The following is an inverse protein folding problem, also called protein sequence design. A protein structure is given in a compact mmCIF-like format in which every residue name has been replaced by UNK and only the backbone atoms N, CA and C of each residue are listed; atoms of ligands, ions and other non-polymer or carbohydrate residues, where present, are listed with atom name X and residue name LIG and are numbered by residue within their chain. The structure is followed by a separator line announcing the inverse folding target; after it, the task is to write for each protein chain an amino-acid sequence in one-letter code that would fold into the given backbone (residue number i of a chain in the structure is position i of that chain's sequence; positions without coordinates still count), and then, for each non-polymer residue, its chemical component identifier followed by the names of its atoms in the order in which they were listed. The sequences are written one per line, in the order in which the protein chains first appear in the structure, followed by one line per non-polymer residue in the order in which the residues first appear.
data_IF_675437538878
#
_entry.id   IF_675437538878
#
_cell.length_a   1.000
_cell.length_b   1.000
_cell.length_c   1.000
_cell.angle_alpha   90.00
_cell.angle_beta   90.00
_cell.angle_gamma   90.00
#
_symmetry.space_group_name_H-M   'P 1'
#
loop_
_entity.id
_entity.type
_entity.pdbx_description
1 polymer ?
#
# COMPACT_ATOMS: atom_id res chain seq x y z
N UNK A 1 31.44 7.03 1.47
CA UNK A 1 30.19 7.93 0.81
C UNK A 1 28.67 7.30 0.96
N UNK A 2 28.38 6.91 2.15
CA UNK A 2 27.09 5.85 2.82
C UNK A 2 26.10 6.64 2.76
N UNK A 3 26.39 7.68 3.41
CA UNK A 3 24.58 8.72 3.52
C UNK A 3 24.04 8.96 2.54
N UNK A 4 24.38 9.20 0.65
CA UNK A 4 24.26 9.44 -0.16
C UNK A 4 22.56 8.84 -0.29
N UNK A 5 22.88 7.02 -0.24
CA UNK A 5 21.58 5.96 -0.47
C UNK A 5 20.32 6.29 1.08
N UNK A 6 20.98 7.51 2.08
CA UNK A 6 19.53 8.23 3.15
C UNK A 6 19.22 9.03 2.39
N UNK A 7 19.19 9.62 1.06
CA UNK A 7 18.91 10.23 0.58
C UNK A 7 17.60 9.83 -0.27
N UNK A 8 17.20 8.80 -1.05
CA UNK A 8 16.28 8.38 -2.04
C UNK A 8 15.25 7.35 -1.10
N UNK A 9 16.20 6.64 -0.36
CA UNK A 9 15.67 5.15 -0.10
C UNK A 9 16.31 4.73 1.26
N UNK A 10 15.76 5.59 2.30
CA UNK A 10 16.37 5.12 3.86
C UNK A 10 15.74 4.02 4.41
N UNK A 11 16.52 2.66 4.16
CA UNK A 11 16.64 1.89 4.87
C UNK A 11 16.19 1.81 6.35
N UNK A 12 17.01 2.29 6.83
CA UNK A 12 17.81 3.00 8.40
C UNK A 12 16.57 3.32 9.00
N UNK A 13 16.22 4.71 8.76
CA UNK A 13 15.36 5.21 9.41
C UNK A 13 13.93 5.61 8.89
N UNK A 14 13.78 5.43 7.30
CA UNK A 14 12.59 5.58 6.66
C UNK A 14 12.41 7.09 6.31
N UNK A 15 13.29 7.78 6.94
CA UNK A 15 12.81 9.26 6.68
C UNK A 15 13.92 9.77 5.50
N UNK A 16 13.25 9.69 4.02
CA UNK A 16 14.18 9.83 2.62
C UNK A 16 13.14 11.29 2.16
N UNK A 17 13.21 11.74 1.25
CA UNK A 17 12.62 12.60 0.32
C UNK A 17 11.06 11.83 -0.37
N UNK A 18 11.36 10.99 -0.33
CA UNK A 18 10.18 9.92 -0.87
C UNK A 18 8.79 9.98 -0.06
N UNK A 19 9.42 9.65 1.03
CA UNK A 19 7.97 9.58 2.27
C UNK A 19 7.63 10.78 2.66
N UNK A 20 8.70 11.75 2.51
CA UNK A 20 8.09 13.57 3.03
C UNK A 20 7.39 13.70 1.68
N UNK A 21 7.97 13.91 0.48
CA UNK A 21 7.19 13.83 -0.78
C UNK A 21 5.71 13.94 -0.29
N UNK A 22 5.47 12.08 -0.58
CA UNK A 22 4.22 11.85 -0.37
C UNK A 22 3.38 11.61 0.46
N UNK A 23 3.89 11.81 1.52
CA UNK A 23 2.92 12.42 2.78
C UNK A 23 2.74 14.10 2.88
N UNK A 24 3.22 14.41 2.30
CA UNK A 24 2.98 16.31 2.26
C UNK A 24 1.58 16.11 1.05
N UNK A 25 2.34 15.64 0.11
CA UNK A 25 1.56 15.30 -1.37
C UNK A 25 -0.04 14.78 -0.92
N UNK A 26 0.03 13.70 -0.39
CA UNK A 26 -1.51 12.94 0.13
C UNK A 26 -1.73 13.64 1.14
N UNK A 27 -1.21 14.48 2.37
CA UNK A 27 -2.23 15.39 3.49
C UNK A 27 -3.09 16.04 2.59
N UNK A 28 -2.25 17.13 1.50
CA UNK A 28 -2.75 17.77 0.49
C UNK A 28 -4.12 17.53 -0.21
N UNK A 29 -4.26 16.04 -0.83
CA UNK A 29 -5.68 15.67 -0.79
C UNK A 29 -6.07 15.36 -0.19
N UNK A 30 -5.74 14.68 1.32
CA UNK A 30 -7.01 14.98 2.20
C UNK A 30 -7.57 16.19 3.04
N UNK A 31 -7.05 17.11 2.73
CA UNK A 31 -7.23 18.73 3.04
C UNK A 31 -6.85 18.65 4.80
N UNK A 32 -5.72 17.75 5.39
CA UNK A 32 -5.02 18.04 6.22
C UNK A 32 -4.28 18.56 6.49
N UNK A 33 -4.16 19.96 7.85
CA UNK A 33 -3.08 20.41 7.68
C UNK A 33 -1.56 20.46 8.56
N UNK A 34 -1.09 20.42 7.45
CA UNK A 34 0.85 20.12 8.22
C UNK A 34 1.86 21.37 7.62
N UNK A 35 1.00 22.60 8.27
CA UNK A 35 1.96 23.40 8.56
C UNK A 35 3.08 23.51 9.50
N UNK A 36 3.12 22.65 10.58
CA UNK A 36 3.88 22.36 11.54
C UNK A 36 5.35 22.06 10.72
N UNK A 37 5.33 21.23 9.96
CA UNK A 37 6.65 20.36 9.32
C UNK A 37 6.83 22.26 7.98
N UNK A 38 7.60 22.53 8.10
CA UNK A 38 8.18 23.34 6.98
C UNK A 38 9.51 23.26 6.41
N UNK A 39 9.55 22.47 5.10
CA UNK A 39 10.70 21.37 4.67
C UNK A 39 12.23 22.70 4.78
N UNK A 40 11.83 23.77 4.22
CA UNK A 40 13.03 24.73 4.11
C UNK A 40 13.64 24.60 5.53
N UNK A 41 13.03 25.08 6.41
CA UNK A 41 13.63 25.06 8.19
C UNK A 41 14.19 23.93 8.87
N UNK A 42 13.19 22.71 8.00
CA UNK A 42 13.75 21.47 8.50
C UNK A 42 15.26 21.26 7.89
N UNK A 43 15.23 21.37 6.25
CA UNK A 43 16.52 21.34 6.02
C UNK A 43 17.88 21.84 6.40
N UNK A 44 17.67 23.06 7.06
CA UNK A 44 18.47 23.90 7.50
C UNK A 44 19.55 23.12 8.96
N UNK A 45 18.30 22.11 9.26
CA UNK A 45 18.59 21.30 10.78
C UNK A 45 18.80 19.88 10.61
N UNK A 46 19.36 19.92 9.21
CA UNK A 46 19.93 18.45 8.66
C UNK A 46 21.30 18.32 8.13
N UNK A 47 22.17 17.66 8.83
CA UNK A 47 23.32 17.55 8.39
C UNK A 47 24.06 16.28 8.00
N UNK A 48 25.09 16.22 7.53
CA UNK A 48 26.18 15.12 7.23
C UNK A 48 27.15 15.09 8.26
N UNK A 49 27.22 14.35 9.15
CA UNK A 49 28.20 14.00 10.37
C UNK A 49 28.41 12.66 10.56
N UNK A 50 30.00 12.34 11.19
CA UNK A 50 30.32 10.95 11.78
C UNK A 50 29.57 10.48 12.41
N UNK A 51 29.50 9.56 12.91
CA UNK A 51 28.57 8.86 14.20
C UNK A 51 29.58 7.69 15.06
N UNK A 52 28.81 7.10 16.08
CA UNK A 52 29.60 6.16 17.03
C UNK A 52 30.57 5.04 15.74
N UNK A 53 29.71 4.55 14.65
CA UNK A 53 30.39 3.68 13.89
C UNK A 53 31.31 4.37 12.82
N UNK A 54 31.32 5.34 12.92
CA UNK A 54 33.12 5.39 12.58
C UNK A 54 32.12 6.42 10.85
N UNK A 55 31.47 6.11 10.61
CA UNK A 55 30.86 6.56 9.27
C UNK A 55 29.78 7.39 8.74
N UNK A 56 29.49 8.22 7.83
CA UNK A 56 28.89 9.43 7.81
C UNK A 56 27.79 9.58 7.40
N UNK A 57 26.70 9.95 8.62
CA UNK A 57 25.29 9.39 7.93
C UNK A 57 24.46 11.08 8.42
N UNK A 58 23.11 11.01 8.00
CA UNK A 58 22.74 11.68 7.43
C UNK A 58 21.65 11.88 9.20
N UNK A 59 22.55 13.30 10.01
CA UNK A 59 21.84 13.71 11.15
C UNK A 59 21.03 15.00 11.35
N UNK A 60 19.50 14.69 12.28
CA UNK A 60 19.12 15.41 12.35
C UNK A 60 18.66 15.67 13.66
N UNK A 61 19.11 17.59 13.82
CA UNK A 61 18.73 17.85 14.85
C UNK A 61 17.68 17.99 16.41
N UNK A 62 18.05 16.87 17.01
CA UNK A 62 17.61 16.35 18.28
C UNK A 62 15.94 17.01 18.32
N UNK A 63 16.28 18.01 18.80
CA UNK A 63 14.81 19.01 18.89
C UNK A 63 13.69 18.81 17.69
N UNK A 64 14.11 18.39 16.78
CA UNK A 64 13.49 18.14 15.32
C UNK A 64 13.02 16.99 15.43
N UNK A 65 13.20 15.68 15.44
CA UNK A 65 12.97 14.36 15.71
C UNK A 65 11.65 14.16 15.76
N UNK A 66 10.81 14.59 16.82
CA UNK A 66 9.68 14.56 17.11
C UNK A 66 8.59 15.07 16.16
N UNK A 67 9.10 16.58 15.57
CA UNK A 67 8.78 16.85 14.20
C UNK A 67 8.74 15.85 13.53
N UNK A 68 10.14 14.96 12.96
CA UNK A 68 9.96 13.83 11.83
C UNK A 68 8.85 13.01 12.76
N UNK A 69 8.61 12.67 13.96
CA UNK A 69 7.63 11.39 14.51
C UNK A 69 6.23 11.45 13.87
N UNK A 70 6.07 13.11 13.75
CA UNK A 70 4.82 13.58 13.76
C UNK A 70 4.51 13.36 11.90
N UNK A 71 5.72 14.01 11.19
CA UNK A 71 5.44 13.77 9.87
C UNK A 71 5.11 11.81 9.51
N UNK A 72 5.70 10.88 10.54
CA UNK A 72 5.66 9.70 10.19
C UNK A 72 3.96 9.35 10.30
N UNK A 73 3.27 9.77 11.60
CA UNK A 73 1.87 9.23 11.88
C UNK A 73 0.83 10.11 11.16
N UNK A 74 1.42 11.19 10.75
CA UNK A 74 0.30 11.64 9.27
C UNK A 74 0.38 10.55 7.63
N UNK A 75 1.51 10.53 7.82
CA UNK A 75 1.61 9.01 6.72
C UNK A 75 1.51 7.92 6.80
N UNK A 76 0.99 7.24 8.26
CA UNK A 76 0.16 6.72 8.20
C UNK A 76 -0.91 6.60 8.62
N UNK A 77 -1.71 7.96 8.79
CA UNK A 77 -3.14 8.23 9.01
C UNK A 77 -3.24 8.96 7.33
N UNK A 78 -3.00 8.96 6.98
CA UNK A 78 -2.89 9.42 4.88
C UNK A 78 -2.85 7.88 4.61
N UNK A 79 -2.18 6.79 5.51
CA UNK A 79 -2.23 5.26 4.52
C UNK A 79 -3.68 5.09 4.76
N UNK A 80 -4.02 4.83 5.64
CA UNK A 80 -5.25 4.27 6.16
C UNK A 80 -6.60 4.95 5.86
N UNK A 81 -6.53 6.31 5.25
CA UNK A 81 -7.40 6.84 5.11
C UNK A 81 -7.87 7.27 3.37
N UNK A 82 -6.38 7.17 2.53
CA UNK A 82 -6.63 6.92 1.32
C UNK A 82 -6.39 5.57 0.29
N UNK A 83 -5.58 4.67 0.94
CA UNK A 83 -5.45 3.28 0.33
C UNK A 83 -6.13 2.50 0.78
N UNK A 84 -6.39 2.31 2.19
CA UNK A 84 -6.92 1.44 2.80
C UNK A 84 -8.68 1.20 3.45
N UNK A 85 -9.16 2.79 2.79
CA UNK A 85 -10.73 2.41 2.29
C UNK A 85 -11.18 1.82 2.29
N UNK A 86 -12.16 1.36 2.34
CA UNK A 86 -12.94 -0.30 2.24
C UNK A 86 -12.93 0.06 0.68
N UNK A 87 -13.75 1.19 0.00
CA UNK A 87 -14.57 0.99 -1.22
C UNK A 87 -13.11 1.13 -2.40
N UNK A 88 -11.54 1.71 -1.60
CA UNK A 88 -10.95 1.57 -2.58
C UNK A 88 -10.16 0.43 -2.20
N UNK A 89 -10.11 -0.72 -1.45
CA UNK A 89 -9.77 -1.99 -1.69
C UNK A 89 -10.67 -2.63 -2.54
N UNK A 90 -11.75 -2.78 -2.25
CA UNK A 90 -12.64 -3.03 -3.41
C UNK A 90 -12.31 -3.18 -4.74
N UNK A 91 -11.92 -1.80 -5.02
CA UNK A 91 -11.30 -1.31 -6.63
C UNK A 91 -10.29 -1.63 -6.83
N UNK A 92 -9.57 -1.89 -5.94
CA UNK A 92 -7.53 -2.45 -6.25
C UNK A 92 -7.95 -3.67 -6.61
N UNK A 93 -8.91 -4.21 -5.31
CA UNK A 93 -9.10 -6.19 -6.16
C UNK A 93 -9.58 -6.03 -7.55
N UNK A 94 -10.67 -6.00 -7.70
CA UNK A 94 -11.46 -5.83 -9.24
C UNK A 94 -10.66 -5.59 -10.18
N UNK A 95 -9.84 -4.79 -9.79
CA UNK A 95 -8.85 -4.02 -11.10
C UNK A 95 -7.43 -5.56 -10.62
N UNK A 96 -6.83 -6.02 -9.85
CA UNK A 96 -6.22 -7.40 -9.99
C UNK A 96 -6.69 -8.36 -10.55
N UNK A 97 -8.22 -8.39 -10.11
CA UNK A 97 -8.45 -9.62 -10.89
C UNK A 97 -8.84 -9.59 -12.23
N UNK A 98 -9.34 -8.31 -12.70
CA UNK A 98 -9.33 -7.80 -14.07
C UNK A 98 -8.27 -7.96 -15.16
N UNK A 99 -7.17 -7.88 -14.21
CA UNK A 99 -5.61 -7.96 -14.66
C UNK A 99 -5.12 -9.22 -15.17
N UNK A 100 -4.88 -10.28 -13.97
CA UNK A 100 -4.77 -11.61 -13.96
C UNK A 100 -5.83 -12.53 -15.00
N UNK A 101 -6.85 -12.35 -14.94
CA UNK A 101 -7.61 -13.06 -15.55
C UNK A 101 -7.53 -12.37 -17.53
N UNK A 102 -7.33 -11.43 -17.61
CA UNK A 102 -6.73 -10.50 -18.59
C UNK A 102 -5.12 -10.99 -19.46
N UNK A 103 -4.36 -11.55 -18.88
CA UNK A 103 -3.10 -11.72 -18.55
C UNK A 103 -2.93 -13.07 -20.12
N UNK A 104 -4.37 -13.58 -20.01
CA UNK A 104 -3.89 -14.95 -21.10
C UNK A 104 -4.54 -14.21 -22.23
N UNK A 105 -4.13 -13.22 -22.49
CA UNK A 105 -4.69 -12.52 -23.63
C UNK A 105 -3.38 -11.77 -23.83
N UNK A 106 -2.82 -11.96 -25.26
CA UNK A 106 -1.13 -10.73 -25.63
C UNK A 106 -2.14 -8.99 -25.92
N UNK A 107 -1.86 -8.55 -25.25
CA UNK A 107 -2.51 -6.71 -25.44
C UNK A 107 -1.36 -6.08 -25.63
N UNK A 108 -0.22 -6.32 -25.83
CA UNK A 108 0.62 -4.68 -25.89
C UNK A 108 1.90 -5.12 -26.68
N UNK A 109 2.07 -4.31 -27.87
CA UNK A 109 3.05 -4.62 -28.81
C UNK A 109 4.60 -4.59 -28.29
N UNK A 110 5.23 -5.76 -28.49
CA UNK A 110 6.75 -5.53 -28.26
C UNK A 110 7.49 -4.74 -29.39
N UNK A 111 8.81 -4.50 -28.99
CA UNK A 111 9.64 -4.09 -30.29
C UNK A 111 9.48 -4.68 -31.37
N UNK A 112 9.30 -6.11 -31.41
CA UNK A 112 9.39 -6.47 -33.08
C UNK A 112 7.35 -6.40 -33.56
N UNK A 113 6.68 -5.99 -33.16
CA UNK A 113 5.93 -5.68 -33.30
C UNK A 113 4.79 -7.10 -33.15
N UNK A 114 5.53 -7.99 -32.15
CA UNK A 114 4.36 -9.37 -31.82
C UNK A 114 3.64 -8.72 -30.10
N UNK A 115 2.46 -8.90 -30.58
CA UNK A 115 2.00 -8.85 -29.23
C UNK A 115 2.39 -9.59 -28.04
N UNK A 116 2.56 -9.09 -26.88
CA UNK A 116 2.98 -10.02 -25.77
C UNK A 116 1.48 -9.77 -24.39
N UNK A 117 1.48 -10.62 -23.38
CA UNK A 117 1.10 -10.75 -22.59
C UNK A 117 1.70 -9.39 -21.58
N UNK A 118 0.36 -8.84 -20.24
CA UNK A 118 0.96 -7.83 -19.09
C UNK A 118 1.98 -8.62 -18.35
N UNK A 119 1.78 -9.97 -18.40
CA UNK A 119 3.19 -10.44 -17.46
C UNK A 119 4.42 -10.51 -18.35
N UNK A 120 4.24 -10.48 -19.77
CA UNK A 120 5.73 -11.21 -20.14
C UNK A 120 5.93 -9.06 -20.47
N UNK A 121 5.10 -8.13 -20.72
CA UNK A 121 5.44 -6.85 -21.38
C UNK A 121 6.34 -6.64 -19.90
N UNK A 122 6.23 -7.24 -18.99
CA UNK A 122 7.56 -6.49 -17.58
C UNK A 122 8.94 -7.22 -18.01
N UNK A 123 8.99 -8.01 -18.53
CA UNK A 123 10.50 -8.21 -18.61
C UNK A 123 11.14 -7.54 -20.00
N UNK A 124 10.24 -6.79 -20.61
CA UNK A 124 11.14 -5.74 -21.72
C UNK A 124 10.48 -4.09 -21.56
N UNK A 125 11.18 -3.47 -21.47
CA UNK A 125 11.06 -2.39 -20.76
C UNK A 125 10.25 -1.23 -21.99
N UNK A 126 10.36 -1.71 -23.55
CA UNK A 126 9.42 -1.04 -24.50
C UNK A 126 8.25 -1.58 -24.48
N UNK A 127 7.90 -2.88 -23.81
CA UNK A 127 6.40 -3.28 -23.68
C UNK A 127 5.57 -2.86 -22.43
N UNK A 128 7.33 -2.66 -21.18
CA UNK A 128 6.75 -2.11 -19.91
C UNK A 128 6.16 -0.52 -20.11
N UNK A 129 6.95 0.50 -20.90
CA UNK A 129 6.14 1.64 -21.13
C UNK A 129 4.90 1.79 -21.69
N UNK A 130 4.27 0.83 -22.24
CA UNK A 130 2.82 0.54 -23.02
C UNK A 130 1.74 0.67 -21.53
N UNK A 131 2.64 -0.21 -20.02
CA UNK A 131 1.72 -0.62 -18.89
C UNK A 131 1.74 0.74 -18.30
N UNK A 132 0.35 1.08 -19.04
CA UNK A 132 -0.63 2.25 -18.08
C UNK A 132 -1.88 2.29 -18.03
N UNK A 133 -2.17 2.88 -17.37
CA UNK A 133 -3.60 3.12 -17.15
C UNK A 133 -4.60 2.80 -18.29
N UNK A 134 -4.35 3.59 -19.11
CA UNK A 134 -4.93 3.19 -20.87
C UNK A 134 -4.97 1.37 -21.14
N UNK A 135 -4.58 0.52 -20.50
CA UNK A 135 -4.40 -0.93 -20.49
C UNK A 135 -5.97 -1.64 -20.36
N UNK A 136 -6.32 -0.49 -19.08
CA UNK A 136 -7.91 -1.04 -19.25
C UNK A 136 -8.70 -0.84 -20.19
N UNK A 137 -8.45 0.46 -21.18
CA UNK A 137 -9.53 0.52 -22.44
C UNK A 137 -9.17 -0.68 -23.36
N UNK A 138 -7.85 -0.99 -23.60
CA UNK A 138 -7.50 -2.15 -24.41
C UNK A 138 -7.78 -3.51 -23.89
N UNK A 139 -8.25 -3.64 -22.26
CA UNK A 139 -8.57 -4.91 -21.82
C UNK A 139 -9.92 -4.93 -22.03
N UNK A 140 -10.60 -3.92 -22.05
CA UNK A 140 -12.41 -3.49 -22.28
C UNK A 140 -12.95 -3.92 -23.88
N UNK A 141 -11.88 -3.51 -24.75
CA UNK A 141 -12.05 -3.91 -26.02
C UNK A 141 -11.88 -5.19 -26.63
N UNK A 142 -10.76 -5.61 -25.97
CA UNK A 142 -9.91 -7.03 -26.88
C UNK A 142 -9.75 -8.28 -25.98
N UNK A 143 -10.54 -8.05 -24.78
CA UNK A 143 -10.65 -9.41 -23.85
C UNK A 143 -12.29 -9.64 -23.77
N UNK A 144 -12.37 -10.86 -24.57
CA UNK A 144 -13.64 -11.49 -24.44
C UNK A 144 -13.93 -12.35 -23.44
N UNK A 145 -13.79 -12.17 -21.95
CA UNK A 145 -13.98 -12.85 -20.90
C UNK A 145 -14.95 -12.18 -20.15
N UNK A 146 -16.21 -13.20 -20.28
CA UNK A 146 -17.73 -12.72 -19.28
C UNK A 146 -17.74 -11.69 -17.76
N UNK A 147 -16.59 -12.35 -17.30
CA UNK A 147 -16.10 -11.99 -15.76
C UNK A 147 -15.21 -10.65 -15.95
N UNK A 148 -14.30 -10.42 -16.58
CA UNK A 148 -13.52 -9.33 -17.06
C UNK A 148 -14.61 -8.37 -17.50
N UNK A 149 -15.33 -8.82 -18.46
CA UNK A 149 -16.46 -7.02 -18.95
C UNK A 149 -17.11 -7.22 -17.42
N UNK A 150 -17.92 -8.26 -16.80
CA UNK A 150 -18.78 -7.69 -15.71
C UNK A 150 -17.83 -7.26 -14.55
N UNK A 151 -16.53 -7.27 -14.30
CA UNK A 151 -15.49 -6.60 -13.02
C UNK A 151 -15.34 -5.29 -13.98
N UNK A 152 -15.44 -4.76 -14.81
CA UNK A 152 -14.87 -3.75 -15.63
C UNK A 152 -16.53 -2.79 -15.32
N UNK A 153 -17.53 -3.32 -15.40
CA UNK A 153 -18.59 -2.34 -15.10
C UNK A 153 -18.93 -2.15 -13.65
N UNK A 154 -18.90 -3.42 -13.56
CA UNK A 154 -18.55 -3.07 -11.36
C UNK A 154 -18.02 -2.07 -10.94
N UNK A 155 -16.71 -1.67 -11.63
CA UNK A 155 -15.73 -0.83 -11.25
C UNK A 155 -15.85 0.30 -11.94
N UNK A 156 -16.63 0.87 -12.82
CA UNK A 156 -17.27 1.93 -13.64
C UNK A 156 -18.64 2.40 -12.33
N UNK A 157 -18.95 1.41 -11.85
CA UNK A 157 -20.34 1.75 -11.25
C UNK A 157 -20.36 2.03 -9.96
N UNK A 158 -19.12 0.77 -8.99
CA UNK A 158 -18.80 0.40 -7.79
C UNK A 158 -20.46 -0.16 -7.05
N UNK A 159 -21.17 -0.54 -7.81
CA UNK A 159 -22.48 -1.11 -7.41
C UNK A 159 -22.59 -2.87 -6.86
N UNK A 160 -21.42 -3.27 -7.00
CA UNK A 160 -21.62 -5.09 -7.55
C UNK A 160 -20.18 -5.25 -6.23
N UNK A 161 -20.00 -4.58 -5.50
CA UNK A 161 -19.10 -4.89 -4.40
C UNK A 161 -20.01 -4.60 -3.01
N UNK A 162 -19.84 -6.01 -1.91
CA UNK A 162 -20.31 -5.70 -0.35
C UNK A 162 -19.23 -6.08 0.55
N UNK A 163 -18.56 -5.64 1.48
CA UNK A 163 -18.30 -5.86 2.38
C UNK A 163 -19.37 -6.62 3.19
N UNK A 164 -19.02 -7.87 3.02
CA UNK A 164 -20.12 -8.88 3.77
C UNK A 164 -19.56 -9.39 5.51
N UNK A 165 -18.25 -8.87 6.09
CA UNK A 165 -17.67 -9.18 7.20
C UNK A 165 -16.85 -8.50 7.30
N UNK A 166 -16.11 -9.04 8.67
CA UNK A 166 -14.73 -8.51 9.58
C UNK A 166 -14.39 -9.75 10.31
N UNK A 167 -13.05 -10.51 10.69
CA UNK A 167 -12.78 -11.30 10.91
C UNK A 167 -11.05 -11.16 11.45
N UNK A 168 -11.16 -11.40 12.82
CA UNK A 168 -10.01 -11.38 13.15
C UNK A 168 -8.82 -13.02 13.02
N UNK A 169 -7.63 -12.53 12.48
CA UNK A 169 -6.59 -13.64 11.98
C UNK A 169 -6.22 -14.24 13.12
N UNK A 170 -5.99 -15.67 13.24
CA UNK A 170 -6.03 -16.18 14.41
C UNK A 170 -4.81 -17.82 14.15
N UNK A 171 -3.62 -17.75 14.65
CA UNK A 171 -2.81 -19.05 14.24
C UNK A 171 -3.37 -20.04 13.65
N UNK A 172 -4.79 -20.74 14.00
CA UNK A 172 -5.68 -21.21 13.62
C UNK A 172 -6.00 -20.96 12.16
N UNK A 173 -6.97 -19.63 11.77
CA UNK A 173 -7.51 -19.37 11.14
C UNK A 173 -6.86 -18.15 10.55
N UNK A 174 -5.98 -18.42 9.50
CA UNK A 174 -5.59 -17.61 8.32
C UNK A 174 -6.29 -17.35 6.92
N UNK A 175 -5.79 -16.15 6.37
CA UNK A 175 -6.09 -15.99 5.35
C UNK A 175 -6.78 -17.00 4.63
N UNK A 176 -6.12 -17.55 3.98
CA UNK A 176 -6.30 -19.12 2.98
C UNK A 176 -7.18 -20.14 4.24
N UNK A 177 -7.01 -19.99 5.01
CA UNK A 177 -8.27 -21.45 5.75
C UNK A 177 -9.29 -20.55 5.85
N UNK A 178 -9.54 -19.41 5.97
CA UNK A 178 -10.89 -18.33 6.52
C UNK A 178 -11.46 -18.59 4.69
N UNK A 179 -10.65 -18.23 3.58
CA UNK A 179 -11.42 -18.07 2.73
C UNK A 179 -12.04 -19.49 2.00
N UNK A 180 -10.99 -21.10 2.50
CA UNK A 180 -11.41 -22.21 1.95
C UNK A 180 -12.55 -23.06 2.87
N UNK A 181 -12.44 -22.00 3.83
CA UNK A 181 -13.67 -22.06 4.92
C UNK A 181 -14.90 -21.51 4.23
N UNK A 182 -15.42 -20.49 4.11
CA UNK A 182 -16.30 -19.90 3.50
C UNK A 182 -17.02 -20.31 2.20
N UNK A 183 -15.73 -20.41 0.64
CA UNK A 183 -15.88 -21.10 -0.04
C UNK A 183 -16.88 -22.31 0.29
N UNK A 184 -16.46 -23.38 0.84
CA UNK A 184 -16.92 -24.72 1.29
C UNK A 184 -18.45 -24.56 1.78
N UNK A 185 -18.80 -23.52 2.65
CA UNK A 185 -19.75 -23.47 3.17
C UNK A 185 -20.60 -22.86 2.65
N UNK A 186 -20.91 -21.65 0.90
CA UNK A 186 -21.42 -21.11 0.09
C UNK A 186 -21.81 -22.92 -0.35
N UNK A 187 -23.44 -22.75 -0.70
CA UNK A 187 -23.59 -24.06 -1.59
C UNK A 187 -24.18 -23.37 -2.79
N UNK A 188 -24.96 -22.17 -2.62
CA UNK A 188 -25.56 -21.68 -3.81
C UNK A 188 -25.12 -21.63 -5.25
N UNK A 189 -23.47 -21.06 -5.21
CA UNK A 189 -22.61 -21.21 -6.32
C UNK A 189 -21.30 -21.73 -6.00
N UNK A 190 -20.38 -21.35 -6.66
CA UNK A 190 -18.82 -20.95 -6.72
C UNK A 190 -18.55 -20.30 -6.38
N UNK A 191 -17.81 -18.96 -5.22
CA UNK A 191 -17.90 -17.97 -5.07
C UNK A 191 -15.84 -17.81 -5.07
N UNK A 192 -14.88 -18.36 -5.55
CA UNK A 192 -13.88 -18.84 -4.64
C UNK A 192 -12.86 -17.41 -5.51
N UNK A 193 -13.60 -17.24 -6.49
CA UNK A 193 -12.91 -16.25 -6.95
C UNK A 193 -13.73 -14.68 -6.74
N UNK A 194 -14.77 -14.64 -6.34
CA UNK A 194 -15.43 -13.25 -6.06
C UNK A 194 -15.34 -13.36 -4.55
N UNK A 195 -15.02 -14.49 -3.63
CA UNK A 195 -14.36 -13.75 -2.50
C UNK A 195 -13.35 -13.42 -2.20
N UNK A 196 -12.67 -11.78 -1.64
CA UNK A 196 -11.78 -10.92 -1.11
C UNK A 196 -11.76 -11.53 0.02
N UNK A 197 -10.16 -11.49 1.01
CA UNK A 197 -9.90 -11.29 2.54
C UNK A 197 -9.05 -10.03 1.98
N UNK A 198 -9.29 -9.12 2.80
CA UNK A 198 -8.29 -8.04 2.71
C UNK A 198 -7.81 -7.92 4.14
N UNK A 199 -6.55 -8.08 4.42
CA UNK A 199 -6.09 -7.93 5.65
C UNK A 199 -5.78 -6.35 5.75
N UNK A 200 -6.66 -5.88 6.63
CA UNK A 200 -6.28 -4.44 7.41
C UNK A 200 -5.11 -3.81 7.96
N UNK A 201 -4.29 -3.41 6.64
CA UNK A 201 -2.72 -2.96 7.09
C UNK A 201 -2.88 -1.96 7.95
N UNK A 202 -2.06 -1.75 9.04
CA UNK A 202 -1.91 -0.54 10.34
C UNK A 202 -0.92 0.48 9.54
N UNK A 203 -0.13 0.27 8.22
CA UNK A 203 0.86 0.81 8.45
C UNK A 203 2.01 0.89 8.69
N UNK A 204 2.09 -0.18 9.83
CA UNK A 204 3.49 -0.07 10.63
C UNK A 204 4.16 -1.44 9.94
N UNK A 205 3.93 -2.21 9.69
CA UNK A 205 4.38 -3.38 9.04
C UNK A 205 5.88 -3.84 9.64
N UNK A 206 6.55 -2.68 8.69
CA UNK A 206 7.84 -3.04 8.37
C UNK A 206 8.93 -1.68 9.87
N UNK A 207 8.40 -0.73 10.67
CA UNK A 207 8.33 -0.09 11.49
C UNK A 207 9.63 -0.71 12.70
N UNK A 208 9.27 -2.21 13.01
CA UNK A 208 9.79 -2.34 14.99
C UNK A 208 11.50 -2.21 14.53
N UNK A 209 12.20 -1.88 13.52
CA UNK A 209 13.78 -1.91 13.34
C UNK A 209 14.43 -0.44 12.92
N UNK A 210 13.38 0.39 12.39
CA UNK A 210 13.75 1.76 12.14
C UNK A 210 14.78 2.98 13.00
N UNK A 211 15.75 3.53 12.64
CA UNK A 211 16.95 4.11 13.47
C UNK A 211 16.81 5.54 12.88
N UNK A 212 17.26 6.27 13.71
CA UNK A 212 17.86 7.89 13.09
C UNK A 212 18.75 8.23 13.86
N UNK A 213 19.92 8.78 13.29
CA UNK A 213 21.21 9.45 13.42
C UNK A 213 20.55 11.01 14.07
N UNK A 214 21.43 11.48 14.79
CA UNK A 214 20.96 13.02 15.31
C UNK A 214 22.22 13.99 15.96
N UNK A 215 21.96 14.97 16.01
CA UNK A 215 22.71 15.95 16.83
C UNK A 215 22.38 16.73 17.37
N UNK A 216 22.98 16.84 18.98
CA UNK A 216 22.27 17.80 19.50
C UNK A 216 23.70 19.50 19.50
N UNK A 217 22.62 20.01 19.87
CA UNK A 217 23.49 21.30 20.21
C UNK A 217 24.96 21.42 20.73
N UNK A 218 25.60 20.80 21.57
CA UNK A 218 27.10 20.59 21.57
C UNK A 218 27.92 20.08 20.92
N UNK A 219 27.32 19.60 19.59
CA UNK A 219 28.18 18.87 18.50
C UNK A 219 27.96 17.42 18.53
N UNK A 220 27.38 16.74 20.05
CA UNK A 220 27.84 15.25 19.70
C UNK A 220 26.62 14.89 19.14
N UNK A 221 26.77 13.59 18.46
CA UNK A 221 26.04 12.80 17.48
C UNK A 221 25.26 11.55 18.57
N UNK A 222 24.27 11.28 17.65
CA UNK A 222 23.58 9.96 19.29
C UNK A 222 22.53 8.84 17.78
N UNK A 223 22.32 7.87 18.38
CA UNK A 223 21.08 7.52 17.30
C UNK A 223 20.08 7.39 18.67
N UNK A 224 18.90 7.58 18.14
CA UNK A 224 17.29 7.49 18.31
C UNK A 224 16.57 6.28 18.11
N UNK A 225 16.53 5.40 18.68
CA UNK A 225 16.50 3.87 19.09
C UNK A 225 14.74 3.40 19.09
N UNK A 226 14.23 4.01 20.36
CA UNK A 226 13.69 4.15 21.16
C UNK A 226 11.99 4.69 20.42
N UNK A 227 11.28 4.37 20.22
CA UNK A 227 10.44 5.58 19.90
C UNK A 227 10.09 5.93 18.40
N UNK A 228 11.15 5.69 17.53
CA UNK A 228 11.59 6.28 16.35
C UNK A 228 10.72 5.62 15.68
N UNK A 229 9.56 6.34 14.63
CA UNK A 229 8.88 5.89 13.83
C UNK A 229 7.47 5.13 14.37
N UNK A 230 7.44 4.69 15.67
CA UNK A 230 6.45 3.68 16.15
C UNK A 230 5.12 4.19 16.35
N UNK A 231 4.45 3.03 16.03
CA UNK A 231 2.50 3.64 16.26
C UNK A 231 2.44 4.43 17.88
N UNK A 232 1.24 4.66 17.87
CA UNK A 232 0.92 5.09 19.62
C UNK A 232 1.25 3.29 20.21
N UNK A 233 1.07 3.26 21.84
CA UNK A 233 1.04 2.31 22.06
C UNK A 233 -0.51 1.31 22.39
N UNK A 234 -1.49 1.77 21.94
CA UNK A 234 -2.95 1.73 21.67
C UNK A 234 -3.37 0.64 20.63
N UNK A 235 -2.40 0.57 19.64
CA UNK A 235 -2.57 -0.06 18.01
C UNK A 235 -2.61 -2.11 18.45
N UNK A 236 -3.68 -2.25 18.44
CA UNK A 236 -4.27 -3.60 18.46
C UNK A 236 -3.53 -4.44 17.37
N UNK A 237 -2.77 -5.78 18.09
CA UNK A 237 -1.72 -6.53 17.52
C UNK A 237 -2.33 -7.35 16.10
N UNK A 238 -3.71 -7.45 16.61
CA UNK A 238 -4.42 -8.45 15.92
C UNK A 238 -4.59 -8.33 14.29
N UNK A 239 -4.04 -8.92 13.58
CA UNK A 239 -4.07 -9.16 12.11
C UNK A 239 -5.94 -9.22 12.14
N UNK A 240 -6.76 -7.68 11.44
CA UNK A 240 -8.01 -7.57 11.35
C UNK A 240 -7.80 -8.10 9.59
N UNK A 241 -9.13 -8.46 9.26
CA UNK A 241 -9.66 -8.85 7.72
C UNK A 241 -10.61 -8.78 7.51
N UNK A 242 -10.72 -8.22 6.67
CA UNK A 242 -12.42 -7.43 5.64
C UNK A 242 -12.42 -8.21 4.57
N UNK A 243 -13.89 -8.76 4.87
CA UNK A 243 -14.69 -9.90 4.13
C UNK A 243 -15.68 -8.98 2.76
N UNK A 244 -14.83 -8.97 1.14
CA UNK A 244 -15.60 -8.39 0.26
C UNK A 244 -15.80 -9.75 -0.35
N UNK A 245 -17.24 -9.87 -0.86
CA UNK A 245 -18.07 -10.00 -2.41
C UNK A 245 -18.28 -9.40 -3.14
N UNK A 246 -17.63 -10.12 -4.36
CA UNK A 246 -18.30 -9.34 -5.75
C UNK A 246 -19.34 -9.79 -6.33
N UNK A 247 -20.59 -9.27 -5.86
CA UNK A 247 -22.12 -9.92 -6.55
C UNK A 247 -23.11 -8.88 -6.05
N UNK A 248 -23.64 -8.81 -7.62
CA UNK A 248 -24.95 -8.26 -7.30
C UNK A 248 -26.25 -8.81 -6.68
N UNK A 249 -25.88 -9.63 -6.14
CA UNK A 249 -26.84 -11.00 -5.95
C UNK A 249 -26.91 -10.56 -4.45
N UNK A 250 -27.90 -10.49 -3.54
CA UNK A 250 -28.61 -9.82 -2.17
C UNK A 250 -28.31 -11.26 -1.56
N UNK A 251 -29.38 -12.64 -1.99
CA UNK A 251 -29.20 -13.22 -1.35
C UNK A 251 -28.24 -13.74 -1.33
N UNK A 252 -27.25 -14.24 -2.27
CA UNK A 252 -25.60 -15.18 -1.84
C UNK A 252 -25.18 -14.05 -1.35
N UNK A 253 -25.34 -13.12 -1.17
CA UNK A 253 -24.11 -12.20 -0.05
C UNK A 253 -24.88 -12.32 1.55
N UNK A 254 -26.44 -12.46 1.09
CA UNK A 254 -26.16 -13.17 3.02
C UNK A 254 -26.32 -14.45 3.37
N UNK A 255 -25.98 -15.32 2.32
CA UNK A 255 -25.52 -16.68 2.55
C UNK A 255 -23.91 -16.82 2.77
N UNK A 256 -23.44 -15.93 1.76
CA UNK A 256 -21.52 -15.69 2.69
C UNK A 256 -21.28 -15.26 3.89
N UNK A 257 -22.27 -14.70 4.01
CA UNK A 257 -22.38 -13.63 5.80
C UNK A 257 -22.92 -14.41 6.43
N UNK A 258 -23.30 -15.81 6.59
CA UNK A 258 -23.89 -16.52 7.72
C UNK A 258 -22.62 -17.41 7.77
#
# INVERSE_FOLDING_TARGET
MRFLYEIVVNKRSGLDVSMIDSTMRDAEVLGKNVTFFKWREFFNKVHVLRCDDDELHICVQKDTLETCNDLFRIGQSNYRELYCLQKNRAAATMLKRILVRSNKTPLIEDKNGRRVTLSEATKSMFAYTQLNDSILNTIKSQVDDPEVQLLLKCLDTMKLTAQIGHVTSTAKWDEYKIKKHIVKGTKSCDIEDSLIIDPIKNGYEDYESLTQYYYTSDGKTGQWTHEWAQPKSYFNKGLHLRIFLVSGDRNLMKEVQE
#
